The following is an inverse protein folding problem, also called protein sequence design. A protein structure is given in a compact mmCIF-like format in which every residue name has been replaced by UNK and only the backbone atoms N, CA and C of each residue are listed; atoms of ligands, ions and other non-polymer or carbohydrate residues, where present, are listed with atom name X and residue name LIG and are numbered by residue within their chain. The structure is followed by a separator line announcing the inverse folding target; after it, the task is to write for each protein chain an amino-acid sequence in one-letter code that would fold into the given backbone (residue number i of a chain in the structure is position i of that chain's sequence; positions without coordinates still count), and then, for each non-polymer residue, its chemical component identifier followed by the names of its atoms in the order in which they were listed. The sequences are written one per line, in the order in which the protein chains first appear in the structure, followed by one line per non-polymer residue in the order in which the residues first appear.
data_IF_727057732971
#
_entry.id   IF_727057732971
#
_cell.length_a   1.000
_cell.length_b   1.000
_cell.length_c   1.000
_cell.angle_alpha   90.00
_cell.angle_beta   90.00
_cell.angle_gamma   90.00
#
_symmetry.space_group_name_H-M   'P 1'
#
loop_
_entity.id
_entity.type
_entity.pdbx_description
1 polymer ?
#
# COMPACT_ATOMS: atom_id res chain seq x y z
N UNK A 1 19.07 20.02 22.25
CA UNK A 1 19.85 19.14 21.78
C UNK A 1 19.65 18.22 20.46
N UNK A 2 20.79 18.24 19.54
CA UNK A 2 20.52 17.70 18.13
C UNK A 2 21.03 16.33 18.23
N UNK A 3 19.93 15.45 18.30
CA UNK A 3 20.97 13.92 18.21
C UNK A 3 21.68 13.91 16.89
N UNK A 4 23.10 14.36 17.23
CA UNK A 4 23.81 13.26 15.89
C UNK A 4 23.41 11.76 16.01
N UNK A 5 22.40 11.32 15.44
CA UNK A 5 22.13 10.18 15.14
C UNK A 5 22.91 9.81 13.76
N UNK A 6 23.79 8.65 13.98
CA UNK A 6 24.97 8.08 13.27
C UNK A 6 24.20 8.17 11.80
N UNK A 7 25.37 8.46 10.92
CA UNK A 7 24.97 8.74 9.09
C UNK A 7 24.45 6.99 8.71
N UNK A 8 24.11 6.06 9.63
CA UNK A 8 24.12 4.64 9.59
C UNK A 8 22.22 4.45 9.49
N UNK A 9 22.02 5.50 10.67
CA UNK A 9 20.67 5.54 11.47
C UNK A 9 19.84 6.07 10.29
N UNK A 10 20.46 7.33 9.64
CA UNK A 10 19.52 8.02 8.71
C UNK A 10 19.53 7.16 7.12
N UNK A 11 20.59 6.47 6.72
CA UNK A 11 20.49 5.40 5.79
C UNK A 11 19.11 4.53 5.74
N UNK A 12 19.68 3.97 7.07
CA UNK A 12 18.19 2.47 7.70
C UNK A 12 17.21 3.23 7.72
N UNK A 13 16.77 4.57 7.85
CA UNK A 13 15.25 5.38 7.69
C UNK A 13 15.24 5.72 5.93
N UNK A 14 15.89 6.29 5.84
CA UNK A 14 15.56 6.55 4.39
C UNK A 14 15.29 5.27 3.41
N UNK A 15 15.65 3.83 3.68
CA UNK A 15 15.77 2.88 3.07
C UNK A 15 14.36 2.45 3.93
N UNK A 16 13.73 2.40 4.86
CA UNK A 16 12.86 1.75 5.52
C UNK A 16 11.34 2.35 4.95
N UNK A 17 11.29 3.40 4.49
CA UNK A 17 10.50 4.56 4.20
C UNK A 17 10.35 3.79 2.60
N UNK A 18 11.18 3.08 1.92
CA UNK A 18 10.98 2.58 1.02
C UNK A 18 9.93 1.27 0.75
N UNK A 19 10.59 -0.08 1.72
CA UNK A 19 9.94 -1.03 2.26
C UNK A 19 8.15 -0.96 1.77
N UNK A 20 7.29 -0.37 2.69
CA UNK A 20 6.28 -0.31 2.76
C UNK A 20 5.74 0.28 0.72
N UNK A 21 6.71 1.28 0.22
CA UNK A 21 5.95 1.92 -0.84
C UNK A 21 6.12 1.07 -1.94
N UNK A 22 7.57 -0.51 -1.83
CA UNK A 22 7.39 -0.83 -2.80
C UNK A 22 6.61 -2.42 -2.22
N UNK A 23 6.89 -2.94 -1.01
CA UNK A 23 6.15 -4.05 -0.41
C UNK A 23 4.36 -3.94 -1.05
N UNK A 24 3.52 -3.17 -0.70
CA UNK A 24 2.57 -3.20 -0.30
C UNK A 24 2.24 -2.64 -2.11
N UNK A 25 2.15 -2.32 -2.81
CA UNK A 25 1.09 -2.16 -4.50
C UNK A 25 1.98 -3.62 -5.14
N UNK A 26 3.33 -4.13 -4.72
CA UNK A 26 3.66 -5.18 -5.00
C UNK A 26 2.56 -6.22 -4.96
N UNK A 27 2.57 -6.61 -3.69
CA UNK A 27 1.99 -7.03 -3.07
C UNK A 27 0.55 -7.72 -3.38
N UNK A 28 0.02 -6.29 -3.59
CA UNK A 28 -1.79 -6.04 -4.35
C UNK A 28 -1.58 -6.22 -5.60
N UNK A 29 -0.66 -6.05 -6.06
CA UNK A 29 -0.45 -6.17 -8.00
C UNK A 29 -0.42 -8.05 -7.90
N UNK A 30 0.47 -8.52 -7.26
CA UNK A 30 0.07 -10.37 -7.39
C UNK A 30 -0.83 -10.81 -7.27
N UNK A 31 -2.08 -10.29 -6.47
CA UNK A 31 -3.68 -10.65 -6.31
C UNK A 31 -4.08 -9.68 -7.55
N UNK A 32 -4.13 -8.72 -7.92
CA UNK A 32 -4.99 -8.00 -8.42
C UNK A 32 -4.77 -8.59 -10.01
N UNK A 33 -3.80 -9.04 -10.17
CA UNK A 33 -3.54 -9.85 -11.89
C UNK A 33 -4.53 -11.07 -11.77
N UNK A 34 -4.37 -11.93 -11.33
CA UNK A 34 -5.66 -13.00 -11.42
C UNK A 34 -6.91 -12.76 -11.27
N UNK A 35 -7.30 -11.60 -10.14
CA UNK A 35 -8.01 -11.41 -10.34
C UNK A 35 -9.28 -10.68 -11.62
N UNK A 36 -8.02 -9.61 -12.17
CA UNK A 36 -8.28 -9.36 -13.79
C UNK A 36 -8.78 -10.38 -14.60
N UNK A 37 -8.01 -11.48 -14.23
CA UNK A 37 -8.03 -12.80 -15.08
C UNK A 37 -9.34 -13.49 -14.91
N UNK A 38 -9.96 -12.93 -13.97
CA UNK A 38 -11.62 -13.80 -13.60
C UNK A 38 -11.44 -14.91 -12.60
N UNK A 39 -10.07 -15.13 -11.69
CA UNK A 39 -9.80 -15.96 -10.97
C UNK A 39 -9.91 -15.36 -9.69
N UNK A 40 -11.42 -15.29 -9.33
CA UNK A 40 -11.94 -14.74 -8.07
C UNK A 40 -12.62 -15.58 -6.80
N UNK A 41 -12.41 -17.23 -7.25
CA UNK A 41 -12.34 -17.95 -6.01
C UNK A 41 -11.75 -18.17 -5.12
N UNK A 42 -12.04 -17.79 -3.84
CA UNK A 42 -11.48 -17.66 -2.65
C UNK A 42 -11.33 -16.48 -2.10
N UNK A 43 -11.09 -15.17 -3.40
CA UNK A 43 -11.01 -13.98 -2.61
C UNK A 43 -12.06 -13.30 -1.91
N UNK A 44 -11.68 -13.05 -0.89
CA UNK A 44 -12.89 -12.30 -0.06
C UNK A 44 -13.08 -10.12 -0.33
N UNK A 45 -14.09 -10.14 -1.17
CA UNK A 45 -14.16 -8.53 -1.29
C UNK A 45 -14.03 -8.04 -0.38
N UNK A 46 -14.95 -8.59 1.34
CA UNK A 46 -15.14 -7.44 2.29
C UNK A 46 -13.33 -7.08 2.51
N UNK A 47 -13.02 -8.13 2.97
CA UNK A 47 -11.20 -7.96 3.19
C UNK A 47 -10.67 -7.14 2.37
N UNK A 48 -10.61 -6.98 1.32
CA UNK A 48 -10.10 -6.26 0.23
C UNK A 48 -10.68 -4.65 0.37
N UNK A 49 -12.23 -4.98 0.34
CA UNK A 49 -12.63 -3.37 1.32
C UNK A 49 -11.66 -2.85 2.00
N UNK A 50 -11.65 -3.80 3.31
CA UNK A 50 -11.32 -2.65 4.52
C UNK A 50 -10.01 -2.88 4.42
N UNK A 51 -9.41 -3.29 3.56
CA UNK A 51 -7.57 -2.85 3.41
C UNK A 51 -7.58 -1.76 2.65
N UNK A 52 -8.69 -1.76 1.26
CA UNK A 52 -8.90 -0.49 0.90
C UNK A 52 -8.60 1.07 1.44
N UNK A 53 -10.03 0.58 2.79
CA UNK A 53 -10.30 1.79 3.83
C UNK A 53 -8.94 1.69 4.04
N UNK A 54 -8.58 0.93 5.05
CA UNK A 54 -7.12 1.02 5.95
C UNK A 54 -6.26 2.05 5.17
N UNK A 55 -5.68 1.34 4.04
CA UNK A 55 -4.51 2.19 3.45
C UNK A 55 -5.30 3.75 3.16
N UNK A 56 -6.45 4.44 2.44
CA UNK A 56 -7.07 5.53 2.85
C UNK A 56 -6.20 5.77 3.64
N UNK A 57 -7.09 5.44 4.94
CA UNK A 57 -6.79 5.75 6.28
C UNK A 57 -5.23 6.44 6.84
N UNK A 58 -4.28 5.07 6.52
CA UNK A 58 -2.66 5.35 6.80
C UNK A 58 -2.47 6.70 5.87
N UNK A 59 -3.02 6.34 4.71
CA UNK A 59 -2.44 7.80 3.83
C UNK A 59 -2.91 9.64 4.53
N UNK A 60 -4.41 9.54 4.89
CA UNK A 60 -4.75 10.46 5.59
C UNK A 60 -4.06 11.01 6.97
N UNK A 61 -3.18 9.75 7.63
CA UNK A 61 -2.79 10.10 9.10
C UNK A 61 -1.27 10.13 8.80
N UNK A 62 -0.87 9.80 7.50
CA UNK A 62 0.73 10.35 7.37
C UNK A 62 0.59 12.11 7.10
N UNK A 63 1.78 12.10 7.86
CA UNK A 63 2.17 13.75 8.06
C UNK A 63 3.11 13.97 6.52
N UNK A 64 3.51 13.36 5.63
CA UNK A 64 4.09 12.92 4.89
C UNK A 64 3.24 12.86 3.22
N UNK A 65 1.99 13.37 3.14
CA UNK A 65 0.99 12.87 1.86
C UNK A 65 2.01 12.95 0.80
N UNK A 66 2.57 14.06 0.16
CA UNK A 66 3.50 14.44 -0.99
C UNK A 66 4.32 13.82 -1.19
N UNK A 67 4.94 13.05 -0.54
CA UNK A 67 5.90 12.10 -0.70
C UNK A 67 5.72 10.64 -1.58
N UNK A 68 6.34 10.36 -2.76
CA UNK A 68 5.97 9.23 -3.73
C UNK A 68 6.13 8.28 -2.75
N UNK A 69 6.93 7.70 -2.06
CA UNK A 69 6.48 6.62 -0.85
C UNK A 69 5.46 6.72 -0.20
N UNK A 70 4.80 7.53 0.24
CA UNK A 70 3.21 7.38 0.64
C UNK A 70 2.39 7.31 -0.24
N UNK A 71 2.47 7.98 -1.34
CA UNK A 71 1.77 7.75 -2.16
C UNK A 71 1.84 6.47 -3.00
N UNK A 72 2.30 6.01 -3.04
CA UNK A 72 2.81 4.87 -3.77
C UNK A 72 2.50 3.14 -2.27
N UNK A 73 2.72 3.50 -1.29
CA UNK A 73 2.46 2.89 -0.23
C UNK A 73 1.18 2.41 -0.05
N UNK A 74 0.28 3.70 0.05
CA UNK A 74 -1.00 3.72 0.89
C UNK A 74 -2.57 4.06 -0.32
N UNK A 75 -2.28 5.36 -1.35
CA UNK A 75 -2.98 5.92 -1.93
C UNK A 75 -3.19 4.51 -3.22
N UNK A 76 -2.32 4.27 -3.99
CA UNK A 76 -2.05 3.29 -5.15
C UNK A 76 -2.37 2.21 -4.92
N UNK A 77 -2.10 1.78 -3.53
CA UNK A 77 -2.01 0.45 -2.87
C UNK A 77 -3.78 0.23 -2.87
N UNK A 78 -4.39 1.46 -2.08
CA UNK A 78 -5.77 1.26 -1.86
C UNK A 78 -6.44 1.26 -3.65
N UNK A 79 -6.13 2.25 -4.03
CA UNK A 79 -7.06 2.06 -5.46
C UNK A 79 -6.91 0.62 -6.04
N UNK A 80 -5.68 0.18 -6.10
CA UNK A 80 -5.75 -1.62 -6.54
C UNK A 80 -6.74 -2.49 -5.66
N UNK A 81 -6.59 -2.32 -3.89
CA UNK A 81 -7.49 -2.59 -3.41
C UNK A 81 -9.10 -2.69 -4.07
N UNK A 82 -9.61 -1.35 -3.89
CA UNK A 82 -10.73 -1.43 -4.48
C UNK A 82 -11.13 -2.02 -5.86
N UNK A 83 -9.99 -2.32 -6.78
CA UNK A 83 -9.98 -2.75 -7.86
C UNK A 83 -10.36 -3.81 -8.15
N UNK A 84 -10.07 -4.77 -6.64
CA UNK A 84 -9.68 -5.88 -6.34
C UNK A 84 -11.28 -6.58 -6.44
N UNK A 85 -11.95 -5.45 -5.57
CA UNK A 85 -13.33 -5.36 -4.89
C UNK A 85 -14.57 -5.40 -5.67
N UNK A 86 -14.13 -4.24 -7.08
CA UNK A 86 -15.14 -3.94 -8.06
C UNK A 86 -14.87 -5.28 -8.95
N UNK A 87 -13.80 -5.98 -9.21
CA UNK A 87 -13.75 -7.29 -10.25
C UNK A 87 -14.08 -8.61 -9.20
N UNK A 88 -14.48 -8.31 -7.95
CA UNK A 88 -14.88 -9.82 -7.35
C UNK A 88 -16.56 -9.38 -7.16
N UNK A 89 -17.18 -7.84 -7.65
CA UNK A 89 -18.04 -8.02 -7.24
C UNK A 89 -19.00 -7.96 -9.05
N UNK A 90 -18.35 -7.42 -9.99
CA UNK A 90 -18.57 -7.52 -11.21
C UNK A 90 -17.70 -8.68 -12.24
#
# INVERSE_FOLDING_TARGET
MRRSGSPLAARLQALAGWLPAIILPSATFFQLWPVLQGQTAGVSALSWFLFGIANLGAYIFSTQKRTPQVILAFLVTAAMDFLIVLRCLL
#
